data_IF_505528407357
#
_entry.id   IF_505528407357
#
_cell.length_a   1.000
_cell.length_b   1.000
_cell.length_c   1.000
_cell.angle_alpha   90.00
_cell.angle_beta   90.00
_cell.angle_gamma   90.00
#
_symmetry.space_group_name_H-M   'P 1'
#
loop_
_entity.id
_entity.type
_entity.pdbx_description
1 polymer ?
#
# COMPACT_ATOMS: atom_id res chain seq x y z
N UNK A 1 0.71 -34.13 72.44
CA UNK A 1 1.60 -33.52 71.38
C UNK A 1 1.60 -34.31 69.85
N UNK A 2 0.39 -34.14 69.05
CA UNK A 2 0.67 -33.90 67.29
C UNK A 2 0.38 -33.05 66.68
N UNK A 3 0.99 -32.89 65.96
CA UNK A 3 1.42 -31.82 64.71
C UNK A 3 0.34 -30.94 64.21
N UNK A 4 0.02 -29.86 64.22
CA UNK A 4 -1.06 -29.08 62.61
C UNK A 4 -0.16 -28.94 62.07
N UNK A 5 -0.38 -29.73 60.49
CA UNK A 5 -0.17 -29.54 59.65
C UNK A 5 -0.72 -27.91 58.63
N UNK A 6 0.11 -27.02 58.49
CA UNK A 6 -0.51 -25.71 57.49
C UNK A 6 0.45 -26.09 56.38
N UNK A 7 -0.59 -25.95 55.17
CA UNK A 7 -1.17 -25.88 53.86
C UNK A 7 -0.02 -25.05 53.79
N UNK A 8 0.59 -24.71 53.54
CA UNK A 8 1.18 -23.44 52.64
C UNK A 8 0.94 -23.00 51.26
N UNK A 9 -0.58 -22.13 51.18
CA UNK A 9 -1.20 -22.24 49.59
C UNK A 9 0.09 -21.34 49.05
N UNK A 10 0.93 -21.68 48.00
CA UNK A 10 1.57 -20.98 47.21
C UNK A 10 0.70 -20.22 45.91
N UNK A 11 0.69 -18.70 46.20
CA UNK A 11 0.19 -17.72 45.08
C UNK A 11 0.89 -17.48 43.73
N UNK A 12 1.12 -17.95 42.88
CA UNK A 12 1.49 -18.33 41.47
C UNK A 12 0.76 -16.27 41.10
N UNK A 13 1.65 -15.84 41.41
CA UNK A 13 1.45 -14.36 40.30
C UNK A 13 2.46 -14.21 39.36
N UNK A 14 1.20 -15.06 38.80
CA UNK A 14 1.81 -14.47 37.00
C UNK A 14 1.80 -12.67 36.47
N UNK A 15 3.01 -12.23 36.48
CA UNK A 15 3.33 -11.05 36.11
C UNK A 15 2.97 -11.15 34.15
N UNK A 16 1.97 -10.69 34.02
CA UNK A 16 1.36 -11.00 32.58
C UNK A 16 2.26 -9.56 32.41
N UNK A 17 3.24 -9.64 31.31
CA UNK A 17 3.94 -8.90 31.01
C UNK A 17 3.11 -8.79 29.30
N UNK A 18 1.67 -7.36 29.72
CA UNK A 18 1.55 -6.62 28.51
C UNK A 18 2.63 -5.82 27.87
N UNK A 19 2.66 -6.75 26.87
CA UNK A 19 3.46 -6.29 25.48
C UNK A 19 2.57 -5.11 25.23
N UNK A 20 2.60 -4.52 25.43
CA UNK A 20 2.17 -3.02 24.48
C UNK A 20 3.05 -3.09 23.21
N UNK A 21 2.30 -4.20 22.29
CA UNK A 21 2.96 -4.08 20.64
C UNK A 21 2.07 -2.85 20.40
N UNK A 22 3.30 -2.14 20.12
CA UNK A 22 3.22 -0.92 18.88
C UNK A 22 2.09 -1.53 17.68
N UNK A 23 1.65 -1.29 17.97
CA UNK A 23 -0.07 -1.18 16.96
C UNK A 23 0.06 -0.06 15.89
N UNK A 24 0.32 -0.68 14.85
CA UNK A 24 0.35 0.09 13.93
C UNK A 24 -0.94 0.49 13.18
N UNK A 25 -0.94 2.12 12.92
CA UNK A 25 -2.17 2.10 12.45
C UNK A 25 -2.12 2.01 10.68
N UNK A 26 -1.02 2.05 10.15
CA UNK A 26 -1.26 1.46 8.65
C UNK A 26 -0.83 0.48 8.30
N UNK A 27 -1.98 0.03 8.21
CA UNK A 27 -2.17 -1.33 7.40
C UNK A 27 -2.88 -1.17 6.42
N UNK A 28 -3.45 -2.81 5.48
CA UNK A 28 -3.96 -2.62 4.73
C UNK A 28 -5.37 -2.99 5.58
N UNK A 29 -6.74 -2.86 5.18
CA UNK A 29 -7.72 -3.41 5.79
C UNK A 29 -9.00 -3.60 4.80
N UNK A 30 -9.68 -4.90 5.25
CA UNK A 30 -10.94 -5.21 4.37
C UNK A 30 -12.16 -4.17 4.45
N UNK A 31 -13.59 -4.87 3.86
CA UNK A 31 -14.37 -4.29 4.00
C UNK A 31 -14.74 -3.52 5.62
N UNK A 32 -14.17 -4.65 6.10
CA UNK A 32 -14.81 -4.68 7.81
C UNK A 32 -14.14 -3.85 8.61
N UNK A 33 -13.07 -3.55 7.96
CA UNK A 33 -12.35 -2.91 8.47
C UNK A 33 -10.94 -3.68 9.34
N UNK A 34 -11.19 -4.71 9.65
CA UNK A 34 -10.44 -6.09 9.83
C UNK A 34 -8.72 -5.64 9.03
N UNK A 35 -7.73 -6.01 10.05
CA UNK A 35 -6.13 -5.72 9.18
C UNK A 35 -6.21 -7.20 8.39
N UNK A 36 -5.44 -6.94 6.87
CA UNK A 36 -4.64 -8.08 6.01
C UNK A 36 -3.52 -7.61 5.76
N UNK A 37 -2.65 -8.90 5.29
CA UNK A 37 -1.35 -8.91 5.05
C UNK A 37 -1.24 -7.99 3.46
N UNK A 38 -2.46 -8.63 2.99
CA UNK A 38 -2.61 -8.13 1.42
C UNK A 38 -4.32 -7.89 0.97
N UNK A 39 -4.35 -7.32 0.14
CA UNK A 39 -5.69 -7.72 -1.07
C UNK A 39 -5.47 -7.59 -2.03
N UNK A 40 -6.15 -7.81 -3.27
CA UNK A 40 -6.39 -7.42 -4.78
C UNK A 40 -7.76 -6.89 -4.80
N UNK A 41 -8.35 -6.24 -5.17
CA UNK A 41 -9.35 -5.39 -5.64
C UNK A 41 -9.71 -4.83 -7.00
N UNK A 42 -10.40 -5.42 -7.44
CA UNK A 42 -10.85 -5.25 -8.84
C UNK A 42 -12.26 -4.67 -8.70
N UNK A 43 -12.44 -3.65 -9.56
CA UNK A 43 -13.63 -2.68 -9.89
C UNK A 43 -13.74 -3.10 -11.54
N UNK A 44 -15.36 -3.00 -11.01
CA UNK A 44 -15.84 -3.63 -12.62
C UNK A 44 -15.91 -2.03 -13.93
N UNK A 45 -16.30 -2.61 -14.89
CA UNK A 45 -16.59 -1.42 -15.57
C UNK A 45 -18.06 -1.20 -15.39
N UNK A 46 -18.49 0.13 -16.08
CA UNK A 46 -19.69 0.91 -15.68
C UNK A 46 -20.69 0.08 -17.05
N UNK A 47 -20.26 -1.70 -17.23
CA UNK A 47 -21.70 -2.18 -17.56
C UNK A 47 -22.81 -2.71 -16.11
N UNK A 48 -23.96 -2.60 -17.08
CA UNK A 48 -25.32 -2.66 -16.07
C UNK A 48 -25.66 -1.62 -14.79
N UNK A 49 -24.80 -0.75 -15.10
CA UNK A 49 -24.71 0.44 -13.72
C UNK A 49 -24.08 0.25 -12.41
N UNK A 50 -23.29 -1.41 -12.73
CA UNK A 50 -22.59 -1.61 -11.86
C UNK A 50 -20.96 -0.84 -11.66
N UNK A 51 -20.85 0.19 -11.76
CA UNK A 51 -19.35 0.51 -12.07
C UNK A 51 -19.02 1.25 -10.80
N UNK A 52 -19.31 1.07 -9.42
CA UNK A 52 -19.02 1.35 -8.75
C UNK A 52 -18.79 -0.39 -7.84
N UNK A 53 -19.00 -1.03 -8.28
CA UNK A 53 -19.15 -2.44 -7.68
C UNK A 53 -17.89 -3.15 -7.79
N UNK A 54 -17.24 -3.56 -7.07
CA UNK A 54 -15.67 -4.25 -6.90
C UNK A 54 -15.87 -6.03 -6.40
N UNK A 55 -14.82 -6.76 -6.94
CA UNK A 55 -14.34 -8.16 -6.67
C UNK A 55 -12.90 -7.83 -5.64
N UNK A 56 -12.98 -8.39 -4.79
CA UNK A 56 -12.39 -8.57 -3.06
C UNK A 56 -11.34 -9.79 -3.45
N UNK A 57 -10.26 -10.06 -2.97
CA UNK A 57 -9.31 -11.31 -2.59
C UNK A 57 -8.46 -11.21 -1.43
N UNK A 58 -8.41 -12.03 -0.51
CA UNK A 58 -6.83 -11.22 0.22
C UNK A 58 -6.93 -13.26 1.17
N UNK A 59 -5.95 -13.09 1.96
CA UNK A 59 -5.75 -14.51 2.55
C UNK A 59 -7.34 -15.28 3.32
N UNK A 60 -7.98 -14.42 3.42
CA UNK A 60 -9.24 -15.18 4.16
C UNK A 60 -10.32 -15.31 3.20
N UNK A 61 -10.43 -14.88 2.21
CA UNK A 61 -11.60 -14.85 1.02
C UNK A 61 -11.60 -16.68 0.53
N UNK A 62 -10.17 -17.42 0.61
CA UNK A 62 -10.08 -18.58 -0.76
C UNK A 62 -10.86 -17.79 -1.96
N UNK A 63 -10.64 -17.29 -2.38
CA UNK A 63 -10.36 -16.64 -4.33
C UNK A 63 -11.45 -15.33 -4.32
N UNK A 64 -11.67 -15.15 -5.20
CA UNK A 64 -12.64 -13.67 -5.38
C UNK A 64 -13.50 -13.80 -5.15
N UNK A 65 -14.42 -12.76 -3.99
CA UNK A 65 -15.83 -12.53 -3.80
C UNK A 65 -16.26 -11.47 -4.04
N UNK A 66 -17.31 -11.01 -4.49
CA UNK A 66 -18.42 -9.70 -4.86
C UNK A 66 -18.55 -9.34 -3.46
N UNK A 67 -17.60 -7.79 -3.42
CA UNK A 67 -18.15 -7.09 -2.29
C UNK A 67 -19.29 -6.49 -2.10
N UNK A 68 -19.76 -6.84 -0.51
CA UNK A 68 -21.07 -5.63 -0.71
C UNK A 68 -20.82 -4.30 0.04
N UNK A 69 -19.35 -3.70 -0.31
CA UNK A 69 -19.19 -2.06 -0.64
C UNK A 69 -19.42 -2.00 -1.75
N UNK A 70 -19.60 -0.44 -2.16
CA UNK A 70 -19.18 0.56 -3.10
C UNK A 70 -17.28 0.76 -3.00
N UNK A 71 -16.86 0.93 -4.11
CA UNK A 71 -15.53 1.51 -4.31
C UNK A 71 -15.42 2.71 -3.64
N UNK A 72 -16.16 3.46 -3.53
CA UNK A 72 -16.32 4.90 -2.95
C UNK A 72 -17.08 5.32 -1.79
N UNK A 73 -17.04 4.07 -1.20
CA UNK A 73 -17.98 3.79 0.17
C UNK A 73 -16.95 4.42 1.20
N UNK A 74 -17.73 4.90 2.08
CA UNK A 74 -16.56 5.04 3.30
C UNK A 74 -16.25 4.25 4.41
N UNK A 75 -16.77 2.91 4.05
CA UNK A 75 -16.32 1.98 5.04
C UNK A 75 -15.74 0.91 4.44
N UNK A 76 -15.18 0.82 3.20
CA UNK A 76 -15.15 -0.49 2.06
C UNK A 76 -13.47 -0.46 2.22
N UNK A 77 -12.77 -1.41 1.73
CA UNK A 77 -11.46 -1.72 1.73
C UNK A 77 -10.58 -0.52 1.51
N UNK A 78 -10.83 0.07 0.54
CA UNK A 78 -10.29 1.67 0.28
C UNK A 78 -10.17 2.71 1.19
N UNK A 79 -11.39 2.82 1.48
CA UNK A 79 -11.27 3.89 2.68
C UNK A 79 -11.15 3.41 3.68
N UNK A 80 -10.99 1.77 4.16
CA UNK A 80 -10.67 1.69 5.56
C UNK A 80 -9.13 1.48 5.56
N UNK A 81 -8.16 1.36 4.28
CA UNK A 81 -6.78 1.30 4.27
C UNK A 81 -6.30 3.40 3.87
N UNK A 82 -7.16 3.41 3.52
CA UNK A 82 -7.02 5.16 2.87
C UNK A 82 -7.23 5.92 4.98
N UNK A 83 -7.60 5.54 5.85
CA UNK A 83 -8.18 6.16 7.04
C UNK A 83 -6.82 7.30 7.64
N UNK A 84 -6.01 6.80 7.51
CA UNK A 84 -4.54 7.38 8.43
C UNK A 84 -4.64 8.33 7.36
N UNK A 85 -4.51 8.74 6.22
CA UNK A 85 -4.30 9.42 5.44
C UNK A 85 -5.25 10.69 5.23
N UNK A 86 -6.54 10.05 5.46
CA UNK A 86 -7.73 11.13 5.82
C UNK A 86 -7.81 11.66 7.46
N UNK A 87 -7.01 11.29 8.32
CA UNK A 87 -7.05 11.27 9.52
C UNK A 87 -5.46 12.61 9.66
N UNK A 88 -4.74 12.71 8.99
CA UNK A 88 -3.76 13.34 8.71
C UNK A 88 -3.98 14.89 7.85
N UNK A 89 -5.10 14.50 6.97
CA UNK A 89 -5.68 15.87 6.13
C UNK A 89 -6.59 16.77 7.55
N UNK A 90 -7.27 16.20 8.41
CA UNK A 90 -7.81 16.66 9.93
C UNK A 90 -6.52 17.49 10.48
N UNK A 91 -5.61 16.81 11.12
CA UNK A 91 -4.34 16.99 12.15
C UNK A 91 -3.59 16.22 11.46
N UNK A 92 -2.07 16.94 11.49
CA UNK A 92 -0.87 16.60 11.29
C UNK A 92 -0.58 15.34 12.44
N UNK A 93 -0.09 13.99 12.04
CA UNK A 93 0.24 12.68 13.02
C UNK A 93 1.73 13.29 12.82
N UNK A 94 2.27 13.10 13.99
CA UNK A 94 3.75 12.86 14.08
C UNK A 94 4.13 11.57 13.74
N UNK A 95 4.89 11.18 13.48
CA UNK A 95 6.00 9.68 12.56
C UNK A 95 5.06 9.10 11.82
N UNK A 96 4.21 9.96 11.03
CA UNK A 96 3.14 9.37 9.91
C UNK A 96 3.49 9.61 8.83
N UNK A 97 3.44 9.46 7.66
CA UNK A 97 4.40 10.39 6.18
C UNK A 97 3.89 9.19 5.24
N UNK A 98 3.50 10.41 4.05
CA UNK A 98 2.87 9.41 3.13
C UNK A 98 3.88 10.09 1.85
N UNK A 99 2.92 9.21 0.39
CA UNK A 99 3.15 9.58 -0.56
C UNK A 99 2.44 9.30 -1.89
N UNK A 100 1.73 10.19 -2.46
CA UNK A 100 0.81 9.61 -3.59
C UNK A 100 1.64 10.04 -4.78
N UNK A 101 1.31 9.13 -5.63
CA UNK A 101 2.15 9.19 -7.34
C UNK A 101 1.21 8.63 -8.19
N UNK A 102 0.98 9.84 -9.58
CA UNK A 102 0.29 9.41 -10.81
C UNK A 102 0.93 10.01 -11.58
N UNK A 103 0.48 9.40 -13.08
CA UNK A 103 0.88 9.79 -14.10
C UNK A 103 -0.47 10.43 -14.84
N UNK A 104 -1.41 10.80 -13.88
CA UNK A 104 -2.95 11.11 -13.93
C UNK A 104 -3.29 11.86 -12.83
N UNK A 105 -2.44 12.90 -12.38
CA UNK A 105 -2.59 13.22 -11.02
C UNK A 105 -4.30 13.91 -10.86
N UNK A 106 -4.72 14.41 -10.09
CA UNK A 106 -6.11 14.72 -9.66
C UNK A 106 -5.80 17.11 -9.76
N UNK A 107 -6.37 17.61 -10.12
CA UNK A 107 -5.80 18.71 -10.80
C UNK A 107 -5.47 19.25 -8.98
N UNK A 108 -4.64 20.34 -8.93
CA UNK A 108 -4.07 20.88 -9.79
C UNK A 108 -2.54 20.60 -10.54
N UNK A 109 -2.66 19.47 -10.24
CA UNK A 109 -0.71 19.28 -10.89
C UNK A 109 -1.42 18.34 -12.09
N UNK A 110 -0.16 18.17 -13.11
CA UNK A 110 0.28 17.59 -13.98
C UNK A 110 1.47 17.56 -14.41
N UNK A 111 1.54 16.05 -14.34
CA UNK A 111 2.65 14.87 -14.66
C UNK A 111 3.67 15.03 -15.96
N UNK A 112 4.45 15.12 -16.15
CA UNK A 112 5.50 15.19 -17.36
C UNK A 112 5.60 14.23 -18.27
N UNK A 113 5.09 14.14 -19.46
CA UNK A 113 5.17 12.99 -20.22
C UNK A 113 6.80 11.95 -19.82
N UNK A 114 7.58 12.41 -18.86
CA UNK A 114 8.95 11.84 -18.88
C UNK A 114 8.79 11.25 -17.29
N UNK A 115 7.75 11.11 -16.88
CA UNK A 115 7.85 9.93 -15.61
C UNK A 115 6.62 9.22 -15.85
N UNK A 116 7.01 7.84 -15.27
CA UNK A 116 6.70 6.42 -15.79
C UNK A 116 4.83 6.75 -15.28
N UNK A 117 4.20 5.52 -16.43
CA UNK A 117 3.04 5.11 -16.59
C UNK A 117 2.65 4.21 -15.16
N UNK A 118 2.34 5.49 -14.28
CA UNK A 118 2.25 4.40 -12.85
C UNK A 118 1.56 5.31 -11.57
N UNK A 119 1.06 4.53 -10.88
CA UNK A 119 -0.07 5.48 -9.77
C UNK A 119 -0.06 4.32 -8.58
N UNK A 120 -0.11 5.03 -7.47
CA UNK A 120 -0.28 4.36 -6.06
C UNK A 120 -0.33 5.68 -4.84
N UNK A 121 -0.45 4.55 -3.68
CA UNK A 121 0.05 5.18 -2.08
C UNK A 121 0.77 4.50 -1.56
N UNK A 122 1.36 5.07 -0.96
CA UNK A 122 2.59 4.98 0.24
C UNK A 122 2.05 5.45 0.97
N UNK A 123 1.51 5.01 1.99
CA UNK A 123 1.82 5.51 3.55
C UNK A 123 2.38 4.61 4.91
N UNK A 124 2.93 5.26 5.72
CA UNK A 124 4.33 4.56 6.37
C UNK A 124 3.93 5.42 7.69
N UNK A 125 3.97 4.50 8.57
CA UNK A 125 4.77 5.07 10.02
C UNK A 125 5.69 4.47 10.67
N UNK A 126 5.92 4.67 12.11
CA UNK A 126 7.39 4.54 12.83
C UNK A 126 7.63 2.49 12.89
N UNK A 127 6.60 1.65 12.31
CA UNK A 127 6.30 0.11 12.75
C UNK A 127 5.73 -0.10 11.00
N UNK A 128 5.25 -0.16 10.78
CA UNK A 128 5.12 -0.81 9.26
C UNK A 128 4.38 0.10 8.62
N UNK A 129 4.01 0.02 7.03
CA UNK A 129 3.59 1.12 6.24
C UNK A 129 2.68 0.02 5.19
N UNK A 130 1.84 1.00 3.95
CA UNK A 130 1.18 -0.26 2.85
C UNK A 130 2.02 0.71 1.98
N UNK A 131 2.37 -0.57 0.76
CA UNK A 131 2.20 0.13 -0.47
C UNK A 131 0.73 -0.38 -1.25
N UNK A 132 0.26 0.57 -1.90
CA UNK A 132 -1.26 0.15 -2.87
C UNK A 132 -0.88 0.96 -4.24
N UNK A 133 -0.46 -0.17 -5.08
CA UNK A 133 -0.61 0.41 -6.35
C UNK A 133 -1.87 0.05 -7.45
N UNK A 134 -2.31 1.08 -8.00
CA UNK A 134 -3.75 1.30 -8.88
C UNK A 134 -3.56 1.69 -10.74
N UNK A 135 -4.94 1.52 -10.77
CA UNK A 135 -4.88 2.12 -12.00
C UNK A 135 -5.56 3.30 -12.18
N UNK A 136 -6.24 3.48 -11.42
CA UNK A 136 -7.28 4.58 -11.01
C UNK A 136 -6.70 5.80 -11.49
N UNK A 137 -6.97 6.71 -12.78
CA UNK A 137 -7.02 7.98 -13.03
C UNK A 137 -7.27 9.17 -11.67
N UNK A 138 -6.79 9.88 -11.27
CA UNK A 138 -7.27 11.11 -10.32
C UNK A 138 -7.54 10.53 -8.87
N UNK A 139 -6.95 9.60 -8.81
CA UNK A 139 -6.78 8.65 -7.56
C UNK A 139 -6.13 9.29 -6.18
N UNK A 140 -6.11 9.50 -5.24
CA UNK A 140 -7.38 10.02 -4.29
C UNK A 140 -7.73 10.86 -5.25
N UNK A 141 -9.12 11.59 -5.18
CA UNK A 141 -9.80 12.75 -4.79
C UNK A 141 -8.57 13.82 -3.85
N UNK A 142 -8.21 14.66 -4.65
CA UNK A 142 -7.15 16.05 -3.45
C UNK A 142 -7.30 16.19 -2.33
N UNK A 143 -7.04 16.21 -1.74
CA UNK A 143 -6.96 16.13 0.17
C UNK A 143 -8.39 16.42 0.34
N UNK A 144 -9.36 15.27 0.43
CA UNK A 144 -10.48 14.67 0.27
C UNK A 144 -10.99 13.75 0.97
N UNK A 145 -11.94 13.18 1.69
CA UNK A 145 -12.45 12.74 2.29
C UNK A 145 -13.80 11.37 1.40
N UNK A 146 -13.38 12.63 0.57
CA UNK A 146 -14.90 12.36 -1.01
C UNK A 146 -13.75 11.32 -1.76
N UNK A 147 -12.91 10.20 -1.61
CA UNK A 147 -11.32 9.82 -2.45
C UNK A 147 -11.49 9.47 -3.55
N UNK A 148 -13.04 8.97 -4.16
CA UNK A 148 -13.07 8.31 -5.31
C UNK A 148 -13.42 8.85 -5.98
N UNK A 149 -12.47 9.23 -7.26
CA UNK A 149 -12.76 10.21 -9.06
C UNK A 149 -14.01 9.61 -9.33
N UNK A 150 -14.28 10.64 -10.37
CA UNK A 150 -15.52 10.32 -11.07
C UNK A 150 -15.05 9.42 -12.51
N UNK A 151 -13.65 10.30 -12.84
CA UNK A 151 -13.73 9.00 -14.08
C UNK A 151 -13.07 7.71 -13.59
N UNK A 152 -13.13 7.51 -12.94
CA UNK A 152 -12.62 5.80 -11.97
C UNK A 152 -14.22 5.10 -12.32
N UNK A 153 -15.43 5.91 -12.65
CA UNK A 153 -16.67 5.12 -12.55
C UNK A 153 -17.00 3.88 -14.18
N UNK A 154 -16.12 4.66 -15.04
CA UNK A 154 -16.41 4.37 -16.53
C UNK A 154 -15.59 3.02 -16.84
N UNK A 155 -14.10 3.11 -16.34
CA UNK A 155 -13.94 1.54 -16.64
C UNK A 155 -13.59 0.96 -15.59
N UNK A 156 -13.20 -0.38 -15.55
CA UNK A 156 -12.81 -1.16 -15.35
C UNK A 156 -11.25 -0.77 -14.14
N UNK A 157 -10.91 -0.64 -13.24
CA UNK A 157 -10.15 -0.47 -12.30
C UNK A 157 -9.40 -1.75 -11.44
N UNK A 158 -7.88 -1.97 -11.57
CA UNK A 158 -7.30 -2.14 -9.91
C UNK A 158 -6.65 -2.06 -8.93
N UNK A 159 -6.46 -3.06 -8.50
CA UNK A 159 -6.07 -2.33 -6.58
C UNK A 159 -5.13 -3.33 -6.20
N UNK A 160 -3.63 -3.24 -5.85
CA UNK A 160 -3.29 -4.01 -5.38
C UNK A 160 -2.51 -3.42 -3.64
N UNK A 161 -2.89 -4.01 -2.18
CA UNK A 161 -2.27 -3.42 -1.33
C UNK A 161 -1.68 -4.23 -0.86
N UNK A 162 -0.30 -3.94 -0.29
CA UNK A 162 0.50 -5.00 0.82
C UNK A 162 0.67 -4.34 2.07
N UNK A 163 0.90 -4.80 2.95
CA UNK A 163 1.34 -4.15 4.44
C UNK A 163 2.68 -4.72 4.51
N UNK A 164 3.71 -3.45 4.54
CA UNK A 164 5.15 -4.24 4.50
C UNK A 164 5.40 -3.62 6.03
N UNK A 165 6.86 -4.31 6.63
CA UNK A 165 7.21 -3.94 7.65
C UNK A 165 8.18 -2.71 7.44
N UNK A 166 8.55 -1.60 8.12
CA UNK A 166 9.04 -0.37 7.73
C UNK A 166 10.62 -0.95 7.35
N UNK A 167 11.37 -1.68 7.45
CA UNK A 167 12.00 -2.18 6.68
C UNK A 167 12.60 -2.14 5.17
N UNK A 168 11.02 -2.38 4.73
CA UNK A 168 10.82 -2.29 3.17
C UNK A 168 10.54 -1.43 2.57
N UNK A 169 10.83 -0.15 3.31
CA UNK A 169 10.17 1.18 2.57
C UNK A 169 11.38 1.48 1.78
N UNK A 170 12.38 1.48 2.16
CA UNK A 170 14.03 1.64 1.99
C UNK A 170 14.31 0.83 -0.08
N UNK A 171 13.86 -0.40 0.18
CA UNK A 171 13.96 -0.79 -0.99
C UNK A 171 12.80 -0.89 -2.06
N UNK A 172 11.49 -0.47 -1.31
CA UNK A 172 10.20 0.13 -2.37
C UNK A 172 10.62 1.46 -2.77
N UNK A 173 11.55 2.11 -1.98
CA UNK A 173 11.94 3.42 -2.56
C UNK A 173 12.33 3.62 -3.91
N UNK A 174 13.59 2.14 -4.00
CA UNK A 174 14.33 1.64 -5.19
C UNK A 174 13.48 1.56 -6.03
N UNK A 175 12.24 0.63 -5.94
CA UNK A 175 11.79 0.62 -7.36
C UNK A 175 10.43 1.86 -7.89
N UNK A 176 10.30 2.71 -6.86
CA UNK A 176 9.74 3.82 -7.19
C UNK A 176 10.77 4.59 -8.19
N UNK A 177 11.74 4.73 -7.42
CA UNK A 177 12.58 5.85 -8.53
C UNK A 177 12.95 5.08 -9.88
N UNK A 178 13.28 3.52 -9.60
CA UNK A 178 13.58 2.95 -11.15
C UNK A 178 11.66 3.36 -12.40
N UNK A 179 10.99 2.77 -11.29
CA UNK A 179 9.28 3.41 -11.69
C UNK A 179 9.38 5.20 -12.77
N UNK A 180 10.18 5.59 -12.29
CA UNK A 180 10.26 7.32 -11.97
C UNK A 180 8.73 7.88 -11.97
N UNK A 181 8.27 7.21 -10.32
CA UNK A 181 6.61 7.41 -10.23
C UNK A 181 6.95 9.19 -10.00
N UNK A 182 5.84 9.37 -10.56
CA UNK A 182 5.42 11.32 -10.25
C UNK A 182 4.71 12.01 -9.27
N UNK A 183 5.61 11.97 -8.10
CA UNK A 183 4.87 12.01 -6.76
C UNK A 183 4.05 13.93 -6.99
N UNK A 184 2.81 13.85 -6.54
CA UNK A 184 2.20 15.16 -6.67
C UNK A 184 1.93 15.39 -5.34
N UNK A 185 1.03 14.62 -4.52
CA UNK A 185 1.13 15.23 -3.14
C UNK A 185 2.16 13.94 -2.21
N UNK A 186 3.25 14.96 -1.03
CA UNK A 186 3.55 13.73 -0.36
C UNK A 186 4.04 14.69 1.31
N UNK A 187 3.98 13.88 2.19
CA UNK A 187 4.95 14.79 3.58
C UNK A 187 5.22 13.17 3.87
N UNK A 188 6.74 13.65 3.76
CA UNK A 188 7.60 11.83 4.12
C UNK A 188 8.96 12.88 5.45
N UNK A 189 8.61 12.67 6.82
CA UNK A 189 9.53 13.03 7.26
C UNK A 189 11.12 13.00 7.15
N UNK A 190 11.82 13.64 7.50
CA UNK A 190 13.25 13.79 7.33
C UNK A 190 14.14 12.48 8.32
N UNK A 191 13.63 11.90 8.87
CA UNK A 191 13.69 10.43 9.60
C UNK A 191 13.43 9.22 8.89
N UNK A 192 12.39 9.34 7.82
CA UNK A 192 12.09 8.12 7.15
C UNK A 192 13.42 7.94 5.87
N UNK A 193 13.11 6.85 5.37
CA UNK A 193 14.00 6.76 4.40
C UNK A 193 14.52 7.40 3.34
N UNK A 194 15.73 7.75 2.87
CA UNK A 194 15.88 9.13 1.70
C UNK A 194 15.56 8.50 0.75
N UNK A 195 15.74 6.80 -0.10
CA UNK A 195 15.30 6.71 -1.36
C UNK A 195 13.57 7.02 -1.38
N UNK A 196 13.01 7.10 -0.70
CA UNK A 196 11.57 7.46 -0.72
C UNK A 196 11.69 8.89 -0.72
N UNK A 197 12.17 9.65 0.34
CA UNK A 197 11.94 11.45 0.50
C UNK A 197 12.37 11.63 -1.31
N UNK A 198 13.46 11.13 -1.90
CA UNK A 198 14.49 11.56 -2.88
C UNK A 198 12.64 11.10 -4.49
N UNK A 199 12.03 9.96 -4.32
CA UNK A 199 10.63 9.83 -4.99
C UNK A 199 10.11 11.42 -4.59
N UNK A 200 9.55 11.19 -3.51
CA UNK A 200 8.70 12.23 -3.48
C UNK A 200 8.99 13.81 -3.59
N UNK A 201 10.13 14.63 -3.60
CA UNK A 201 10.98 15.15 -4.30
C UNK A 201 10.53 15.37 -5.64
N UNK A 202 11.02 14.34 -6.62
CA UNK A 202 10.74 14.03 -7.24
C UNK A 202 12.83 13.93 -8.17
N UNK A 203 13.67 13.89 -7.08
CA UNK A 203 14.84 14.55 -7.43
C UNK A 203 15.57 13.76 -7.94
N UNK A 204 14.99 12.33 -8.11
CA UNK A 204 16.42 11.19 -9.05
C UNK A 204 15.26 10.26 -9.17
N UNK A 205 16.33 9.51 -10.54
CA UNK A 205 15.71 8.60 -11.56
C UNK A 205 16.88 7.69 -11.45
N UNK A 206 16.63 6.80 -12.53
CA UNK A 206 18.29 6.08 -12.40
C UNK A 206 19.07 6.86 -13.51
N UNK A 207 20.26 6.93 -13.18
CA UNK A 207 21.29 7.62 -14.11
C UNK A 207 22.02 7.05 -14.63
N UNK A 208 22.19 5.31 -14.26
CA UNK A 208 23.24 4.38 -15.09
C UNK A 208 22.32 3.22 -15.12
N UNK A 209 22.71 2.18 -16.14
CA UNK A 209 22.22 1.01 -16.14
C UNK A 209 22.85 0.29 -14.90
N UNK A 210 22.15 -0.56 -14.60
CA UNK A 210 20.78 -1.42 -15.54
C UNK A 210 19.55 -0.26 -15.20
N UNK A 211 18.81 -0.22 -16.53
CA UNK A 211 17.70 0.85 -16.51
C UNK A 211 16.41 -0.33 -15.72
N UNK A 212 16.60 -1.43 -15.21
CA UNK A 212 15.62 -2.08 -14.45
C UNK A 212 15.87 -2.33 -13.09
N UNK A 213 14.97 -2.81 -12.06
CA UNK A 213 15.00 -3.13 -10.88
C UNK A 213 14.43 -4.25 -10.54
N UNK A 214 14.76 -5.09 -10.13
CA UNK A 214 13.90 -6.25 -9.24
C UNK A 214 14.18 -6.90 -7.96
N UNK A 215 13.27 -6.58 -7.30
CA UNK A 215 13.10 -6.86 -5.77
C UNK A 215 12.26 -7.73 -5.21
N UNK A 216 12.46 -8.24 -4.48
CA UNK A 216 11.79 -9.52 -3.48
C UNK A 216 11.45 -8.46 -2.27
N UNK A 217 10.14 -8.43 -2.04
CA UNK A 217 10.07 -7.38 -0.86
C UNK A 217 8.85 -8.57 -0.11
N UNK A 218 8.97 -8.66 0.96
CA UNK A 218 8.48 -9.57 1.92
C UNK A 218 7.46 -8.87 3.14
N UNK A 219 6.17 -8.94 2.87
CA UNK A 219 5.29 -8.55 3.73
C UNK A 219 5.38 -8.60 5.41
N UNK A 220 4.33 -8.23 6.22
CA UNK A 220 4.41 -8.04 7.55
C UNK A 220 4.12 -9.68 7.85
N UNK A 221 3.14 -10.53 7.14
CA UNK A 221 2.86 -12.01 7.59
C UNK A 221 4.07 -12.56 7.28
N UNK A 222 4.86 -12.45 6.13
CA UNK A 222 6.04 -13.22 5.78
C UNK A 222 5.83 -13.60 4.27
N UNK A 223 4.91 -13.41 3.42
CA UNK A 223 4.49 -13.45 2.27
C UNK A 223 5.83 -13.03 1.54
N UNK A 224 6.22 -13.27 -0.11
CA UNK A 224 7.04 -12.51 -0.87
C UNK A 224 6.15 -12.34 -1.95
N UNK A 225 6.44 -10.76 -2.02
CA UNK A 225 6.08 -10.35 -3.81
C UNK A 225 7.33 -10.09 -4.31
N UNK A 226 7.39 -10.22 -5.70
CA UNK A 226 8.03 -10.20 -6.33
C UNK A 226 7.68 -8.69 -7.37
N UNK A 227 9.10 -6.94 -7.37
CA UNK A 227 8.73 -5.75 -8.03
C UNK A 227 9.66 -6.06 -8.41
N UNK A 228 9.17 -5.81 -10.01
CA UNK A 228 9.79 -5.42 -11.28
C UNK A 228 9.21 -4.18 -11.47
N UNK A 229 10.72 -2.58 -11.63
CA UNK A 229 10.54 -1.28 -11.85
C UNK A 229 11.38 -1.47 -13.50
N UNK A 230 10.91 -0.89 -14.49
CA UNK A 230 11.36 -0.84 -15.63
C UNK A 230 11.44 1.09 -15.75
N UNK A 231 12.91 1.43 -15.84
CA UNK A 231 12.83 2.71 -16.45
C UNK A 231 12.72 2.96 -18.17
N UNK A 232 12.06 4.24 -18.17
CA UNK A 232 11.99 4.45 -19.43
C UNK A 232 13.36 4.20 -20.72
N UNK A 233 14.53 3.92 -20.51
CA UNK A 233 15.45 3.74 -21.20
C UNK A 233 15.63 1.99 -20.96
N UNK A 234 15.09 1.41 -20.48
CA UNK A 234 14.76 -0.19 -20.50
C UNK A 234 14.32 -0.48 -22.01
N UNK A 235 14.90 -1.27 -22.66
CA UNK A 235 14.13 -1.34 -24.54
C UNK A 235 13.12 -2.68 -24.35
N UNK A 236 12.08 -2.01 -25.51
CA UNK A 236 11.48 -2.68 -26.21
C UNK A 236 11.22 -4.51 -26.24
N UNK A 237 12.17 -4.51 -26.79
CA UNK A 237 12.36 -6.02 -26.94
C UNK A 237 13.68 -6.92 -25.93
N UNK A 238 13.98 -6.07 -24.56
CA UNK A 238 14.43 -6.79 -23.42
C UNK A 238 13.35 -7.41 -22.45
N UNK A 239 13.15 -8.70 -23.06
CA UNK A 239 11.98 -10.16 -22.85
C UNK A 239 12.94 -10.80 -21.49
N UNK A 240 12.53 -10.40 -20.51
CA UNK A 240 13.46 -11.02 -18.85
C UNK A 240 13.14 -12.47 -19.19
N UNK A 241 14.06 -13.40 -19.51
CA UNK A 241 14.52 -14.45 -19.29
C UNK A 241 14.50 -14.92 -18.06
N UNK A 242 13.26 -15.63 -17.77
CA UNK A 242 13.27 -16.37 -16.79
C UNK A 242 11.88 -17.00 -17.15
N UNK A 243 12.05 -18.61 -16.74
CA UNK A 243 10.50 -19.44 -16.86
C UNK A 243 9.66 -19.70 -15.49
N UNK A 244 9.95 -19.07 -13.98
CA UNK A 244 10.13 -19.67 -13.35
C UNK A 244 9.08 -18.68 -12.34
N UNK A 245 8.16 -17.95 -12.90
CA UNK A 245 7.88 -16.97 -12.51
C UNK A 245 6.17 -16.46 -12.60
N UNK A 246 5.51 -17.69 -12.14
CA UNK A 246 3.77 -17.63 -11.87
C UNK A 246 3.36 -17.63 -10.41
N UNK A 247 3.70 -16.77 -9.34
CA UNK A 247 3.04 -16.92 -8.29
C UNK A 247 3.09 -15.14 -7.96
N UNK A 248 2.16 -14.51 -7.68
CA UNK A 248 1.65 -12.99 -7.61
C UNK A 248 2.31 -12.04 -8.36
N UNK A 249 2.44 -12.22 -9.54
CA UNK A 249 2.33 -10.64 -10.31
C UNK A 249 1.13 -10.07 -10.53
N UNK A 250 1.06 -8.66 -10.37
CA UNK A 250 0.13 -7.79 -10.40
C UNK A 250 0.82 -6.75 -11.10
N UNK A 251 1.07 -7.01 -12.43
CA UNK A 251 1.88 -5.73 -12.90
C UNK A 251 0.16 -5.18 -13.45
N UNK A 252 0.32 -3.43 -13.04
CA UNK A 252 -0.26 -2.57 -13.63
C UNK A 252 0.58 -1.73 -14.49
N UNK A 253 0.75 -1.72 -15.97
CA UNK A 253 0.96 -1.48 -16.97
C UNK A 253 -0.09 -0.08 -17.55
#
# INVERSE_FOLDING_TARGET
PAVARWRVMGFLLSVGILFQGCDSAVKCRNDRGDEVDWYILYKRPNEDKLGLSYFYMDESTNGWMLSQENINSDSGALANTLKPLFDFYDRKIEGFGYMLYSDQPPKPYVAPPSFGHSKGVVLLDKASGVWLSHSTPKFPTYRSKAFWPDNGNANAQAFMCVTYPYKQFKEIGVQLKYIHAYSYDSEIPTTFPNELRCVAQRDCYPRKEPWFSQATLTSSSGRNFISFAKYTRFGDGECFQKEDIFQDEFMLY
#
